data_IF_667037427173
#
_entry.id   IF_667037427173
#
_cell.length_a   1.000
_cell.length_b   1.000
_cell.length_c   1.000
_cell.angle_alpha   90.00
_cell.angle_beta   90.00
_cell.angle_gamma   90.00
#
_symmetry.space_group_name_H-M   'P 1'
#
loop_
_entity.id
_entity.type
_entity.pdbx_description
1 polymer ?
#
# COMPACT_ATOMS: atom_id res chain seq x y z
N UNK A 1 -8.33 14.32 -1.12
CA UNK A 1 -9.55 13.71 -1.10
C UNK A 1 -10.36 14.88 -0.84
N UNK A 2 -11.35 15.08 -1.24
CA UNK A 2 -11.98 16.12 -1.08
C UNK A 2 -13.36 15.87 0.16
N UNK A 3 -13.17 16.34 1.03
CA UNK A 3 -14.57 15.59 2.11
C UNK A 3 -15.29 16.13 2.84
N UNK A 4 -15.63 17.35 2.27
CA UNK A 4 -17.13 18.85 2.25
C UNK A 4 -17.67 17.88 1.10
N UNK A 5 -16.86 17.55 -0.18
CA UNK A 5 -17.91 17.24 -0.83
C UNK A 5 -18.05 15.80 -0.63
N UNK A 6 -17.86 14.96 -0.28
CA UNK A 6 -18.23 14.02 0.03
C UNK A 6 -19.53 13.97 1.08
N UNK A 7 -18.73 14.36 2.01
CA UNK A 7 -19.95 14.19 3.06
C UNK A 7 -21.40 15.29 2.43
N UNK A 8 -21.47 15.71 1.67
CA UNK A 8 -22.36 16.54 1.45
C UNK A 8 -23.30 15.81 -0.14
N UNK A 9 -22.69 15.17 -0.40
CA UNK A 9 -23.18 14.02 -1.66
C UNK A 9 -23.83 13.11 -0.73
N UNK A 10 -22.95 12.81 0.16
CA UNK A 10 -23.80 11.08 0.96
C UNK A 10 -24.66 12.02 1.85
N UNK A 11 -24.85 13.00 2.68
CA UNK A 11 -25.98 13.58 3.41
C UNK A 11 -27.03 14.54 2.74
N UNK A 12 -26.43 15.19 1.42
CA UNK A 12 -27.56 16.24 1.01
C UNK A 12 -27.75 15.79 -0.45
N UNK A 13 -27.47 15.00 -1.01
CA UNK A 13 -27.01 15.14 -2.63
C UNK A 13 -28.45 14.54 -3.02
N UNK A 14 -29.57 13.89 -2.02
CA UNK A 14 -30.54 13.89 -2.65
C UNK A 14 -31.97 14.53 -2.88
N UNK A 15 -31.90 15.89 -2.48
CA UNK A 15 -32.36 16.94 -2.11
C UNK A 15 -33.04 17.64 -3.49
N UNK A 16 -32.21 17.37 -4.58
CA UNK A 16 -32.28 18.77 -5.50
C UNK A 16 -32.95 18.04 -6.80
N UNK A 17 -33.84 17.34 -7.06
CA UNK A 17 -34.58 16.99 -7.93
C UNK A 17 -35.89 17.92 -7.80
N UNK A 18 -36.14 19.36 -7.87
CA UNK A 18 -36.59 20.17 -8.33
C UNK A 18 -36.76 20.72 -9.45
N UNK A 19 -37.52 20.36 -10.55
CA UNK A 19 -37.82 21.03 -12.14
C UNK A 19 -37.13 20.58 -13.15
N UNK A 20 -37.04 20.19 -14.21
CA UNK A 20 -36.51 20.51 -15.22
C UNK A 20 -36.36 21.42 -16.10
N UNK A 21 -35.44 22.82 -15.23
CA UNK A 21 -35.88 24.03 -15.80
C UNK A 21 -34.74 23.70 -17.38
N UNK A 22 -35.53 24.06 -18.61
CA UNK A 22 -35.03 24.27 -19.85
C UNK A 22 -33.67 24.92 -19.34
N UNK A 23 -33.20 24.60 -19.49
CA UNK A 23 -31.33 25.08 -19.51
C UNK A 23 -30.82 25.51 -20.84
N UNK A 24 -30.45 26.63 -21.43
CA UNK A 24 -30.09 26.88 -22.55
C UNK A 24 -28.81 26.17 -22.65
N UNK A 25 -28.42 25.95 -24.02
CA UNK A 25 -27.16 25.19 -24.85
C UNK A 25 -25.84 25.82 -24.10
N UNK A 26 -25.87 27.33 -24.00
CA UNK A 26 -24.83 28.21 -23.47
C UNK A 26 -24.97 27.44 -21.78
N UNK A 27 -25.66 27.46 -21.07
CA UNK A 27 -25.85 27.19 -19.37
C UNK A 27 -25.56 26.11 -18.98
N UNK A 28 -25.89 25.14 -19.74
CA UNK A 28 -25.15 23.58 -20.07
C UNK A 28 -24.12 23.41 -20.55
N UNK A 29 -23.44 23.84 -21.48
CA UNK A 29 -22.01 23.98 -21.86
C UNK A 29 -21.19 24.66 -20.25
N UNK A 30 -21.65 25.84 -20.02
CA UNK A 30 -20.52 26.25 -18.88
C UNK A 30 -21.32 25.34 -17.43
N UNK A 31 -22.24 24.69 -17.25
CA UNK A 31 -22.30 23.51 -16.34
C UNK A 31 -21.54 22.10 -16.44
N UNK A 32 -21.29 22.24 -17.66
CA UNK A 32 -20.51 21.18 -17.86
C UNK A 32 -18.82 21.41 -18.00
N UNK A 33 -18.31 22.45 -17.86
CA UNK A 33 -17.26 23.19 -17.79
C UNK A 33 -16.86 23.18 -16.45
N UNK A 34 -17.71 23.67 -15.77
CA UNK A 34 -17.40 23.65 -14.07
C UNK A 34 -17.53 22.57 -13.74
N UNK A 35 -18.08 21.05 -14.06
CA UNK A 35 -17.99 19.59 -13.92
C UNK A 35 -16.54 19.17 -13.99
N UNK A 36 -16.30 19.54 -15.19
CA UNK A 36 -15.19 19.39 -15.40
C UNK A 36 -13.78 19.67 -14.75
N UNK A 37 -14.00 21.23 -14.83
CA UNK A 37 -12.75 21.87 -14.15
C UNK A 37 -12.85 21.74 -12.28
N UNK A 38 -13.97 21.09 -11.53
CA UNK A 38 -13.94 20.64 -10.66
C UNK A 38 -14.31 19.70 -10.01
N UNK A 39 -13.89 18.58 -11.13
CA UNK A 39 -13.63 16.98 -11.48
C UNK A 39 -14.78 16.43 -10.49
N UNK A 40 -16.16 17.47 -10.64
CA UNK A 40 -17.09 16.44 -10.06
C UNK A 40 -17.63 15.30 -11.30
N UNK A 41 -16.91 14.84 -12.37
CA UNK A 41 -17.38 13.59 -13.49
C UNK A 41 -16.77 11.89 -13.27
N UNK A 42 -16.53 12.31 -11.84
CA UNK A 42 -15.91 11.38 -11.44
C UNK A 42 -17.34 10.15 -10.26
N UNK A 43 -17.07 8.50 -10.84
CA UNK A 43 -17.72 8.05 -10.58
C UNK A 43 -17.64 7.39 -8.93
N UNK A 44 -16.43 8.14 -8.35
CA UNK A 44 -15.98 7.30 -7.02
C UNK A 44 -16.20 8.82 -6.07
N UNK A 45 -16.87 9.32 -5.20
CA UNK A 45 -17.21 10.61 -4.18
C UNK A 45 -15.72 10.46 -2.99
N UNK A 46 -15.81 9.11 -2.72
CA UNK A 46 -14.26 9.16 -1.89
C UNK A 46 -13.07 8.89 -2.69
N UNK A 47 -12.38 9.63 -3.49
CA UNK A 47 -11.02 9.17 -4.01
C UNK A 47 -10.07 10.05 -3.84
N UNK A 48 -8.96 9.50 -3.66
CA UNK A 48 -7.41 10.73 -3.69
C UNK A 48 -7.35 11.08 -4.94
N UNK A 49 -7.30 12.79 -4.36
CA UNK A 49 -7.28 12.93 -5.86
C UNK A 49 -6.05 12.95 -6.93
N UNK A 50 -5.04 12.24 -6.23
CA UNK A 50 -3.82 11.99 -6.75
C UNK A 50 -3.74 10.20 -6.81
N UNK A 51 -3.51 10.12 -8.04
CA UNK A 51 -3.33 8.70 -8.38
C UNK A 51 -1.84 8.28 -7.36
N UNK A 52 -1.75 7.05 -6.58
CA UNK A 52 -0.83 7.19 -5.32
C UNK A 52 0.32 7.00 -6.54
N UNK A 53 1.63 7.84 -6.51
CA UNK A 53 2.37 7.88 -7.50
C UNK A 53 2.83 6.33 -7.69
N UNK A 54 2.72 6.23 -8.62
CA UNK A 54 3.86 4.57 -9.42
C UNK A 54 4.83 4.34 -8.07
N UNK A 55 4.40 2.93 -7.66
CA UNK A 55 5.25 2.78 -6.76
C UNK A 55 6.83 2.53 -7.74
N UNK A 56 7.78 4.01 -6.82
CA UNK A 56 9.35 3.55 -7.02
C UNK A 56 9.36 1.96 -6.72
N UNK A 57 9.87 1.20 -7.93
CA UNK A 57 10.44 -0.13 -8.02
C UNK A 57 11.84 0.29 -7.02
N UNK A 58 11.55 0.16 -5.66
CA UNK A 58 12.81 0.34 -4.98
C UNK A 58 13.81 -0.64 -5.29
N UNK A 59 13.68 -1.69 -5.85
CA UNK A 59 14.02 -2.96 -6.37
C UNK A 59 14.37 -2.49 -7.99
N UNK A 60 15.37 -2.20 -8.82
CA UNK A 60 15.65 -2.51 -10.70
C UNK A 60 14.88 -3.51 -10.68
N UNK A 61 13.63 -3.40 -11.71
CA UNK A 61 13.19 -4.67 -12.30
C UNK A 61 13.68 -5.56 -13.10
N UNK A 62 15.23 -5.17 -13.54
CA UNK A 62 16.61 -6.06 -14.15
C UNK A 62 16.87 -6.91 -12.76
N UNK A 63 16.47 -7.13 -11.35
CA UNK A 63 16.52 -7.99 -10.33
C UNK A 63 15.49 -8.97 -10.68
N UNK A 64 13.92 -8.71 -10.94
CA UNK A 64 13.17 -9.47 -11.02
C UNK A 64 12.93 -10.11 -12.16
N UNK A 65 13.12 -9.81 -13.65
CA UNK A 65 12.77 -10.10 -14.63
C UNK A 65 13.80 -10.75 -15.04
N UNK A 66 15.43 -11.28 -14.18
CA UNK A 66 16.42 -12.15 -14.69
C UNK A 66 16.02 -13.43 -13.87
N UNK A 67 15.51 -14.02 -13.75
CA UNK A 67 14.51 -15.19 -13.47
C UNK A 67 14.13 -15.87 -14.85
N UNK A 68 13.43 -15.50 -16.07
CA UNK A 68 12.79 -16.47 -16.54
C UNK A 68 13.44 -16.75 -18.58
N UNK A 69 13.65 -15.74 -18.21
CA UNK A 69 14.73 -15.97 -20.03
C UNK A 69 16.58 -16.48 -20.02
N UNK A 70 17.19 -16.97 -19.63
CA UNK A 70 18.65 -17.70 -20.01
C UNK A 70 19.02 -18.84 -20.03
N UNK A 71 19.28 -20.03 -20.81
CA UNK A 71 20.25 -20.84 -20.07
C UNK A 71 20.85 -20.21 -19.23
N UNK A 72 20.84 -20.04 -18.01
CA UNK A 72 22.18 -19.38 -17.12
C UNK A 72 21.97 -20.85 -16.42
N UNK A 73 23.31 -20.33 -16.01
CA UNK A 73 24.11 -21.14 -15.23
C UNK A 73 23.41 -20.80 -13.71
N UNK A 74 22.96 -21.70 -12.93
CA UNK A 74 22.07 -21.95 -12.29
C UNK A 74 22.84 -21.46 -10.96
N UNK A 75 22.65 -19.45 -10.47
CA UNK A 75 23.65 -19.46 -9.77
C UNK A 75 23.79 -20.14 -8.38
N UNK A 76 24.96 -20.55 -7.89
CA UNK A 76 25.06 -21.35 -6.50
C UNK A 76 23.98 -21.00 -5.86
N UNK A 77 22.95 -22.28 -4.95
CA UNK A 77 22.11 -22.21 -4.13
C UNK A 77 22.98 -21.69 -3.14
N UNK A 78 22.93 -20.88 -2.07
CA UNK A 78 23.37 -20.34 -0.74
C UNK A 78 23.06 -22.05 0.49
N UNK A 79 24.57 -22.65 0.31
CA UNK A 79 24.11 -23.42 1.33
C UNK A 79 24.12 -23.10 3.01
N UNK A 80 22.88 -23.60 3.67
CA UNK A 80 23.14 -23.40 5.02
C UNK A 80 22.86 -24.44 5.76
N UNK A 81 23.96 -24.61 6.51
CA UNK A 81 24.41 -25.71 7.34
C UNK A 81 23.38 -25.78 8.14
N UNK A 82 23.00 -27.25 8.58
CA UNK A 82 21.96 -28.22 9.27
C UNK A 82 22.63 -28.23 10.43
N UNK A 83 23.66 -28.08 11.12
CA UNK A 83 24.24 -28.30 12.57
C UNK A 83 24.95 -27.04 12.80
N UNK A 84 24.42 -26.67 14.37
CA UNK A 84 25.07 -25.89 14.99
C UNK A 84 26.47 -25.70 14.85
N UNK A 85 26.82 -24.13 14.69
CA UNK A 85 28.09 -23.88 15.10
C UNK A 85 28.54 -24.06 16.21
N UNK A 86 27.90 -23.86 17.51
CA UNK A 86 28.66 -23.94 18.76
C UNK A 86 27.36 -24.35 19.72
N UNK A 87 27.77 -25.21 20.63
CA UNK A 87 26.75 -25.37 21.36
C UNK A 87 27.37 -25.15 22.82
N UNK A 88 26.57 -25.10 23.38
CA UNK A 88 26.65 -24.35 24.59
C UNK A 88 25.82 -25.00 26.34
N UNK A 89 26.35 -25.15 27.29
CA UNK A 89 26.01 -26.06 28.71
C UNK A 89 24.74 -25.07 28.97
N UNK A 90 23.76 -25.21 29.26
CA UNK A 90 22.56 -24.44 29.61
C UNK A 90 22.44 -24.87 31.02
N UNK A 91 22.72 -25.31 31.87
CA UNK A 91 22.43 -26.17 33.29
C UNK A 91 21.40 -25.27 33.80
N UNK A 92 20.42 -25.79 34.45
CA UNK A 92 19.12 -25.22 35.58
C UNK A 92 17.98 -24.06 34.38
N UNK A 93 18.10 -24.68 33.23
CA UNK A 93 17.29 -23.50 31.99
C UNK A 93 16.01 -24.14 32.43
N UNK A 94 14.95 -23.58 32.70
CA UNK A 94 13.61 -23.52 32.87
C UNK A 94 12.86 -23.56 31.25
N UNK A 95 12.16 -25.07 31.55
CA UNK A 95 11.24 -25.53 30.38
C UNK A 95 10.08 -24.67 30.65
N UNK A 96 9.87 -22.71 30.86
CA UNK A 96 8.71 -22.72 31.05
C UNK A 96 8.01 -21.50 29.37
N UNK A 97 6.98 -22.02 29.07
CA UNK A 97 6.77 -21.23 27.73
C UNK A 97 6.13 -19.77 27.44
N UNK A 98 5.76 -19.31 29.17
CA UNK A 98 5.48 -17.90 29.31
C UNK A 98 7.15 -17.35 29.48
N UNK A 99 7.81 -17.74 29.87
CA UNK A 99 9.34 -16.98 30.37
C UNK A 99 10.20 -16.58 28.61
N UNK A 100 10.52 -15.38 29.13
CA UNK A 100 11.80 -14.97 27.51
C UNK A 100 13.34 -15.17 28.66
N UNK A 101 14.00 -15.89 28.61
CA UNK A 101 15.19 -16.35 29.61
C UNK A 101 16.18 -16.11 28.75
N UNK A 102 16.34 -15.57 27.41
CA UNK A 102 17.75 -15.64 26.40
C UNK A 102 17.89 -14.02 26.14
N UNK A 103 18.49 -13.21 26.37
CA UNK A 103 18.64 -11.70 25.12
C UNK A 103 19.93 -11.65 24.92
N UNK A 104 20.33 -11.01 23.11
CA UNK A 104 20.82 -10.95 22.90
C UNK A 104 21.97 -9.59 22.90
N UNK A 105 22.64 -8.63 23.42
CA UNK A 105 22.86 -7.08 23.37
C UNK A 105 23.81 -6.95 22.28
N UNK A 106 23.27 -5.76 22.03
CA UNK A 106 24.25 -4.94 20.56
C UNK A 106 25.86 -4.92 21.34
N UNK A 107 26.02 -5.19 22.33
CA UNK A 107 27.19 -5.39 23.02
C UNK A 107 27.92 -7.07 22.68
N UNK A 108 27.15 -7.90 21.62
CA UNK A 108 27.78 -9.35 21.07
C UNK A 108 27.62 -9.98 22.56
N UNK A 109 27.08 -9.75 23.95
CA UNK A 109 27.11 -10.75 25.15
C UNK A 109 25.06 -11.30 25.07
N UNK A 110 25.27 -12.38 25.36
CA UNK A 110 24.06 -13.03 25.19
C UNK A 110 23.74 -13.30 27.25
N UNK A 111 22.84 -12.92 27.58
CA UNK A 111 22.30 -13.35 28.51
C UNK A 111 20.30 -13.66 28.80
#
# INVERSE_FOLDING_TARGET
>A
MDFDYAHYMLTEGAKGKENPVVCSPSREAYRKLLAESLNMNRTRILAFKNKPPTPVDLIPHEITLSTHQQDRTAKPRRIIPQTSERTLDAPDLVDDYYLNLLDWGSANVLA
#
